data_IF_280823634351
#
_entry.id   IF_280823634351
#
_cell.length_a   1.000
_cell.length_b   1.000
_cell.length_c   1.000
_cell.angle_alpha   90.00
_cell.angle_beta   90.00
_cell.angle_gamma   90.00
#
_symmetry.space_group_name_H-M   'P 1'
#
loop_
_entity.id
_entity.type
_entity.pdbx_description
1 polymer ?
#
# COMPACT_ATOMS: atom_id res chain seq x y z
N UNK A 1 -53.88 55.13 -6.60
CA UNK A 1 -53.78 55.82 -5.13
C UNK A 1 -53.55 54.88 -5.00
N UNK A 2 -52.81 54.48 -3.53
CA UNK A 2 -52.56 54.05 -2.56
C UNK A 2 -52.80 52.93 -2.38
N UNK A 3 -52.46 51.49 -1.33
CA UNK A 3 -50.88 51.28 -0.61
C UNK A 3 -51.49 50.39 -0.01
N UNK A 4 -50.13 49.20 0.50
CA UNK A 4 -49.99 48.52 1.83
C UNK A 4 -50.89 47.79 2.52
N UNK A 5 -51.06 47.07 2.36
CA UNK A 5 -50.59 45.50 2.25
C UNK A 5 -50.64 44.31 3.14
N UNK A 6 -49.57 43.38 3.16
CA UNK A 6 -49.95 41.90 3.88
C UNK A 6 -50.66 40.62 4.34
N UNK A 7 -50.44 40.19 3.28
CA UNK A 7 -49.97 38.52 4.25
C UNK A 7 -50.18 37.84 2.96
N UNK A 8 -48.47 36.87 3.12
CA UNK A 8 -48.22 36.08 3.21
C UNK A 8 -48.46 34.96 2.68
N UNK A 9 -48.04 34.07 1.23
CA UNK A 9 -49.03 33.29 0.37
C UNK A 9 -48.36 33.00 -0.50
N UNK A 10 -46.89 33.28 -1.28
CA UNK A 10 -46.54 31.96 -2.20
C UNK A 10 -44.78 32.47 -2.90
N UNK A 11 -44.42 32.58 -1.82
CA UNK A 11 -42.35 32.85 -2.19
C UNK A 11 -41.89 31.74 -1.45
N UNK A 12 -41.89 30.58 -1.06
CA UNK A 12 -41.09 29.85 -0.95
C UNK A 12 -41.16 28.72 -1.41
N UNK A 13 -40.73 28.79 -3.05
CA UNK A 13 -40.51 27.11 -3.35
C UNK A 13 -38.68 27.37 -3.57
N UNK A 14 -38.28 27.53 -2.01
CA UNK A 14 -36.82 27.41 -1.74
C UNK A 14 -36.52 26.37 -2.67
N UNK A 15 -35.95 26.14 -3.79
CA UNK A 15 -34.61 25.37 -4.46
C UNK A 15 -34.22 24.64 -3.07
N UNK A 16 -35.20 23.32 -2.48
CA UNK A 16 -34.92 22.11 -1.89
C UNK A 16 -34.39 21.13 -3.38
N UNK A 17 -33.33 21.57 -4.07
CA UNK A 17 -32.45 20.53 -4.69
C UNK A 17 -31.39 20.19 -3.60
N UNK A 18 -32.48 19.24 -2.97
CA UNK A 18 -31.22 18.21 -2.16
C UNK A 18 -30.13 17.68 -2.90
N UNK A 19 -29.03 18.45 -3.05
CA UNK A 19 -27.71 17.75 -2.88
C UNK A 19 -27.55 16.24 -2.41
N UNK A 20 -28.52 15.74 -2.28
CA UNK A 20 -27.98 14.23 -1.91
C UNK A 20 -26.76 14.00 -3.19
N UNK A 21 -25.26 14.46 -2.38
CA UNK A 21 -24.68 13.69 -2.49
C UNK A 21 -24.34 12.36 -2.52
N UNK A 22 -24.76 12.00 -3.95
CA UNK A 22 -24.63 10.67 -4.01
C UNK A 22 -23.20 9.75 -3.70
N UNK A 23 -22.96 9.41 -2.33
CA UNK A 23 -21.95 9.09 -1.98
C UNK A 23 -21.83 7.95 -2.72
N UNK A 24 -21.15 8.12 -3.85
CA UNK A 24 -20.39 7.07 -4.34
C UNK A 24 -19.51 6.21 -3.67
N UNK A 25 -20.06 4.95 -3.79
CA UNK A 25 -18.83 4.08 -2.80
C UNK A 25 -17.31 4.47 -3.79
N UNK A 26 -16.39 5.02 -2.75
CA UNK A 26 -15.01 5.23 -3.80
C UNK A 26 -14.56 4.57 -2.87
N UNK A 27 -13.62 3.59 -4.02
CA UNK A 27 -12.45 2.58 -3.29
C UNK A 27 -11.66 3.44 -4.13
N UNK A 28 -10.03 3.74 -3.10
CA UNK A 28 -9.35 4.22 -3.54
C UNK A 28 -8.07 3.92 -3.20
N UNK A 29 -7.04 3.40 -4.16
CA UNK A 29 -5.54 2.42 -3.27
C UNK A 29 -4.71 3.90 -3.77
N UNK A 30 -3.64 4.12 -2.90
CA UNK A 30 -2.67 5.21 -3.34
C UNK A 30 -1.31 4.62 -2.50
N UNK A 31 -0.45 4.72 -3.15
CA UNK A 31 1.14 4.22 -3.10
C UNK A 31 2.01 5.00 -3.24
N UNK A 32 2.90 5.18 -1.37
CA UNK A 32 4.13 5.83 -1.41
C UNK A 32 5.15 5.11 -0.93
N UNK A 33 6.10 4.83 -1.96
CA UNK A 33 7.48 4.33 -2.13
C UNK A 33 8.79 4.72 -1.48
N UNK A 34 9.34 4.67 -0.66
CA UNK A 34 10.60 4.98 -0.20
C UNK A 34 11.73 4.23 -0.41
N UNK A 35 12.82 4.33 -0.90
CA UNK A 35 13.76 3.58 -1.62
C UNK A 35 15.33 4.14 -0.78
N UNK A 36 15.70 2.90 -0.64
CA UNK A 36 17.19 3.46 0.63
C UNK A 36 17.75 1.89 -0.32
N UNK A 37 19.62 2.54 -0.07
CA UNK A 37 20.02 1.92 -0.42
C UNK A 37 19.85 -0.02 -0.48
N UNK A 38 20.05 -0.23 1.11
CA UNK A 38 19.47 -1.90 1.41
C UNK A 38 18.50 -2.31 1.44
N UNK A 39 17.14 -1.56 1.07
CA UNK A 39 15.81 -1.99 1.06
C UNK A 39 15.06 -0.68 0.73
N UNK A 40 13.70 -1.12 0.63
CA UNK A 40 12.67 -0.27 0.72
C UNK A 40 11.52 -0.48 1.18
N UNK A 41 10.41 0.75 0.96
CA UNK A 41 9.36 0.53 2.82
C UNK A 41 8.19 1.01 1.16
N UNK A 42 7.24 0.00 1.40
CA UNK A 42 5.79 0.01 0.55
C UNK A 42 5.26 0.79 1.26
N UNK A 43 4.57 1.53 1.55
CA UNK A 43 2.66 2.18 1.92
C UNK A 43 1.89 1.91 1.21
N UNK A 44 1.02 1.36 1.10
CA UNK A 44 -0.37 1.40 1.04
C UNK A 44 -0.99 1.98 1.65
N UNK A 45 -2.11 2.53 0.67
CA UNK A 45 -3.24 3.33 1.70
C UNK A 45 -4.97 2.91 0.72
N UNK A 46 -5.75 2.87 1.84
CA UNK A 46 -6.62 2.11 0.99
C UNK A 46 -7.82 3.25 1.63
N UNK A 47 -8.64 3.67 0.58
CA UNK A 47 -10.09 4.48 1.47
C UNK A 47 -11.27 4.15 0.70
N UNK A 48 -11.90 3.73 2.38
CA UNK A 48 -12.92 3.33 2.08
C UNK A 48 -14.34 3.86 2.52
N UNK A 49 -14.95 3.89 1.68
CA UNK A 49 -16.32 4.82 1.96
C UNK A 49 -17.65 4.29 1.15
N UNK A 50 -19.19 4.47 1.62
CA UNK A 50 -20.18 3.95 1.04
C UNK A 50 -20.49 2.39 1.48
N UNK A 51 -20.97 1.80 -0.15
CA UNK A 51 -21.21 0.41 0.07
C UNK A 51 -20.07 -0.51 0.38
N UNK A 52 -18.64 -0.02 -0.23
CA UNK A 52 -16.93 -0.79 0.43
C UNK A 52 -17.12 -0.90 1.83
N UNK A 53 -17.36 -0.10 2.37
CA UNK A 53 -17.59 0.28 3.89
C UNK A 53 -18.11 -1.04 5.01
N UNK A 54 -19.42 -1.46 4.04
CA UNK A 54 -20.25 -2.03 4.56
C UNK A 54 -19.47 -3.40 4.20
N UNK A 55 -18.96 -4.08 2.95
CA UNK A 55 -18.58 -5.16 2.71
C UNK A 55 -17.37 -5.50 3.27
N UNK A 56 -16.54 -4.19 3.54
CA UNK A 56 -15.33 -4.68 4.66
C UNK A 56 -15.89 -5.34 5.82
N UNK A 57 -16.71 -4.53 6.82
CA UNK A 57 -17.04 -4.55 7.90
C UNK A 57 -17.78 -6.03 7.78
N UNK A 58 -18.84 -5.94 7.19
CA UNK A 58 -19.32 -7.55 6.93
C UNK A 58 -18.31 -8.83 6.77
N UNK A 59 -17.75 -8.38 5.73
CA UNK A 59 -16.04 -9.32 6.14
C UNK A 59 -15.69 -9.96 7.05
N UNK A 60 -15.09 -8.85 8.16
CA UNK A 60 -14.81 -8.50 9.37
C UNK A 60 -15.72 -9.55 10.02
N UNK A 61 -16.71 -9.11 10.08
CA UNK A 61 -17.93 -10.25 11.21
C UNK A 61 -18.02 -11.83 10.18
N UNK A 62 -18.40 -11.62 9.00
CA UNK A 62 -18.41 -12.59 8.86
C UNK A 62 -17.12 -14.14 8.78
N UNK A 63 -15.59 -13.53 8.30
CA UNK A 63 -14.78 -14.68 8.58
C UNK A 63 -13.79 -14.13 9.76
N UNK A 64 -13.92 -13.62 10.41
CA UNK A 64 -13.51 -12.85 12.11
C UNK A 64 -13.80 -13.26 12.31
N UNK A 65 -15.16 -13.12 12.83
CA UNK A 65 -16.05 -12.85 14.01
C UNK A 65 -17.07 -13.87 14.14
N UNK A 66 -18.11 -13.38 14.72
CA UNK A 66 -19.21 -14.28 15.66
C UNK A 66 -20.21 -14.36 14.56
N UNK A 67 -20.70 -13.22 13.60
CA UNK A 67 -21.50 -13.12 12.94
C UNK A 67 -22.94 -12.59 13.50
N UNK A 68 -22.91 -11.52 14.03
CA UNK A 68 -23.83 -10.63 15.01
C UNK A 68 -23.92 -9.73 14.50
N UNK A 69 -23.42 -8.91 13.57
CA UNK A 69 -23.46 -7.65 12.53
C UNK A 69 -23.05 -6.62 13.45
N UNK A 70 -22.20 -7.48 13.92
CA UNK A 70 -21.21 -6.24 14.65
C UNK A 70 -19.45 -6.48 14.76
N UNK A 71 -18.87 -5.32 14.36
CA UNK A 71 -17.35 -5.22 14.44
C UNK A 71 -16.84 -4.86 15.84
N UNK A 72 -16.50 -6.19 16.22
CA UNK A 72 -15.50 -5.59 17.74
C UNK A 72 -14.22 -5.62 17.59
N UNK A 73 -13.38 -4.98 18.25
CA UNK A 73 -11.97 -4.72 18.28
C UNK A 73 -11.46 -5.91 18.55
N UNK A 74 -11.54 -6.74 19.13
CA UNK A 74 -10.65 -8.37 18.79
C UNK A 74 -10.62 -8.67 17.49
N UNK A 75 -12.23 -9.05 16.86
CA UNK A 75 -12.43 -9.11 15.27
C UNK A 75 -11.82 -8.17 14.29
N UNK A 76 -11.33 -7.59 14.62
CA UNK A 76 -10.66 -6.32 14.00
C UNK A 76 -8.78 -6.54 13.89
N UNK A 77 -9.03 -6.70 14.90
CA UNK A 77 -7.12 -7.53 15.14
C UNK A 77 -7.12 -8.71 14.76
N UNK A 78 -7.96 -9.52 14.73
CA UNK A 78 -7.86 -10.70 13.74
C UNK A 78 -7.77 -10.58 12.27
N UNK A 79 -8.57 -9.41 11.89
CA UNK A 79 -8.76 -9.20 10.50
C UNK A 79 -7.31 -8.88 10.52
N UNK A 80 -6.31 -7.80 10.49
CA UNK A 80 -5.24 -6.84 10.98
C UNK A 80 -3.88 -8.27 10.96
N UNK A 81 -4.43 -9.49 11.71
CA UNK A 81 -3.46 -10.42 11.65
C UNK A 81 -3.20 -11.19 10.12
N UNK A 82 -4.73 -11.49 9.75
CA UNK A 82 -4.91 -12.25 8.84
C UNK A 82 -4.52 -11.38 7.28
N UNK A 83 -4.75 -9.87 7.05
CA UNK A 83 -4.17 -9.63 6.17
C UNK A 83 -2.46 -9.41 5.94
N UNK A 84 -1.99 -8.93 6.98
CA UNK A 84 -0.75 -9.15 7.51
C UNK A 84 0.10 -10.30 6.37
N UNK A 85 -0.51 -11.47 6.89
CA UNK A 85 -0.57 -13.05 6.67
C UNK A 85 -0.79 -13.34 4.89
N UNK A 86 -1.87 -13.07 4.82
CA UNK A 86 -2.30 -12.73 3.54
C UNK A 86 -1.42 -11.97 2.77
N UNK A 87 -1.12 -10.85 2.29
CA UNK A 87 0.50 -10.09 1.91
C UNK A 87 1.20 -10.59 2.05
N UNK A 88 1.90 -11.07 3.25
CA UNK A 88 3.24 -11.91 3.02
C UNK A 88 3.04 -12.95 2.50
N UNK A 89 1.95 -13.85 2.78
CA UNK A 89 1.81 -14.81 1.59
C UNK A 89 2.07 -14.37 0.18
N UNK A 90 1.33 -13.83 -0.08
CA UNK A 90 0.67 -13.56 -1.62
C UNK A 90 2.33 -12.66 -2.42
N UNK A 91 3.06 -11.79 -1.67
CA UNK A 91 4.32 -11.32 -1.89
C UNK A 91 5.31 -12.35 -2.17
N UNK A 92 5.17 -13.48 -1.15
CA UNK A 92 6.49 -15.13 -1.29
C UNK A 92 6.01 -15.16 -2.54
N UNK A 93 4.74 -15.62 -2.61
CA UNK A 93 4.19 -16.70 -4.15
C UNK A 93 4.59 -15.92 -5.64
N UNK A 94 4.41 -14.49 -5.55
CA UNK A 94 4.56 -13.73 -6.32
C UNK A 94 5.18 -11.76 -6.27
N UNK A 95 6.84 -12.29 -6.21
CA UNK A 95 7.09 -10.54 -5.63
C UNK A 95 6.55 -9.31 -6.24
N UNK A 96 6.41 -8.73 -5.95
CA UNK A 96 6.00 -7.24 -6.18
C UNK A 96 6.60 -6.48 -7.38
N UNK A 97 8.17 -6.98 -7.00
CA UNK A 97 9.38 -5.76 -6.72
C UNK A 97 10.51 -6.97 -7.64
N UNK A 98 11.18 -6.04 -8.57
CA UNK A 98 12.26 -7.14 -9.16
C UNK A 98 13.30 -5.09 -9.18
N UNK A 99 14.20 -5.95 -9.43
CA UNK A 99 15.76 -5.08 -9.86
C UNK A 99 16.23 -5.84 -10.79
N UNK A 100 16.60 -4.91 -11.98
CA UNK A 100 17.17 -5.65 -13.03
C UNK A 100 16.60 -7.25 -13.32
N UNK A 101 15.23 -6.98 -13.76
CA UNK A 101 14.40 -7.79 -13.63
C UNK A 101 13.97 -9.24 -13.14
N UNK A 102 15.08 -8.82 -11.61
CA UNK A 102 15.20 -10.27 -10.83
C UNK A 102 14.38 -9.73 -9.57
N UNK A 103 13.49 -10.70 -8.71
CA UNK A 103 13.76 -10.65 -7.45
C UNK A 103 14.84 -11.30 -6.56
N UNK A 104 15.57 -11.63 -7.11
CA UNK A 104 16.79 -12.23 -6.27
C UNK A 104 17.55 -11.23 -5.21
N UNK A 105 17.58 -11.75 -4.30
CA UNK A 105 18.32 -10.95 -3.15
C UNK A 105 17.45 -10.21 -2.44
N UNK A 106 16.38 -10.21 -2.84
CA UNK A 106 14.75 -9.43 -2.03
C UNK A 106 14.38 -10.19 -1.52
N UNK A 107 14.52 -9.54 -0.20
CA UNK A 107 13.81 -10.41 1.13
C UNK A 107 12.62 -9.46 1.66
N UNK A 108 11.49 -9.87 2.00
CA UNK A 108 10.25 -9.18 2.97
C UNK A 108 10.93 -9.37 4.50
N UNK A 109 11.06 -8.17 4.66
CA UNK A 109 11.46 -8.18 6.22
C UNK A 109 10.51 -8.01 7.36
N UNK A 110 9.52 -7.19 6.85
CA UNK A 110 8.30 -6.94 7.57
C UNK A 110 6.84 -6.32 6.97
N UNK A 111 6.15 -6.61 7.12
CA UNK A 111 4.54 -6.38 7.08
C UNK A 111 3.42 -6.04 8.28
N UNK A 112 3.10 -4.33 7.87
CA UNK A 112 2.37 -4.07 9.09
C UNK A 112 1.26 -3.76 8.60
N UNK A 113 0.26 -3.63 9.33
CA UNK A 113 -1.23 -3.25 8.96
C UNK A 113 -1.79 -2.58 9.59
N UNK A 114 -2.54 -1.10 9.54
CA UNK A 114 -3.56 -0.43 10.67
C UNK A 114 -4.74 0.18 10.24
N UNK A 115 -5.91 -1.55 10.71
CA UNK A 115 -6.91 -0.98 10.39
C UNK A 115 -7.51 0.08 11.58
N UNK A 116 -8.53 0.75 10.62
CA UNK A 116 -9.09 1.80 11.47
C UNK A 116 -10.17 1.75 12.52
N UNK A 117 -10.12 2.07 13.62
CA UNK A 117 -10.96 2.06 14.44
C UNK A 117 -12.36 2.51 14.21
N UNK A 118 -12.67 3.64 13.21
CA UNK A 118 -14.00 3.49 12.59
C UNK A 118 -14.54 2.51 11.95
N UNK A 119 -14.12 1.39 11.58
CA UNK A 119 -14.46 -0.23 11.01
C UNK A 119 -15.16 -0.67 12.06
N UNK A 120 -14.97 -0.26 13.23
CA UNK A 120 -16.33 -0.72 14.53
C UNK A 120 -17.46 -0.32 14.76
N UNK A 121 -18.22 -1.06 14.89
CA UNK A 121 -19.42 -1.13 15.32
C UNK A 121 -20.59 -1.76 14.26
N UNK A 122 -22.00 -1.64 14.03
CA UNK A 122 -22.58 -2.45 13.60
C UNK A 122 -22.28 -2.19 12.00
N UNK A 123 -22.14 -3.61 11.74
CA UNK A 123 -21.57 -3.66 9.90
C UNK A 123 -22.34 -3.07 8.93
N UNK A 124 -23.87 -3.22 8.85
CA UNK A 124 -24.40 -1.91 8.17
C UNK A 124 -24.60 -1.08 8.17
N UNK A 125 -23.42 -0.09 9.09
CA UNK A 125 -22.93 1.22 9.17
C UNK A 125 -22.54 1.53 8.10
N UNK A 126 -22.60 2.32 6.89
CA UNK A 126 -21.73 2.54 6.29
C UNK A 126 -20.66 3.99 7.02
N UNK A 127 -19.33 3.53 7.09
CA UNK A 127 -18.47 4.96 7.34
C UNK A 127 -17.00 4.68 6.69
N UNK A 128 -17.32 6.25 6.71
CA UNK A 128 -15.54 6.45 5.84
C UNK A 128 -14.63 6.06 6.17
N UNK A 129 -13.38 5.59 6.19
CA UNK A 129 -12.15 5.61 6.51
C UNK A 129 -11.38 4.98 5.67
N UNK A 130 -9.98 5.35 6.47
CA UNK A 130 -8.85 4.72 5.75
C UNK A 130 -7.99 3.41 6.69
N UNK A 131 -7.63 2.74 5.70
CA UNK A 131 -6.22 1.63 6.43
C UNK A 131 -5.13 1.90 5.60
N UNK A 132 -3.92 1.17 6.33
CA UNK A 132 -2.61 1.59 5.69
C UNK A 132 -2.04 0.01 5.98
N UNK A 133 -0.86 -0.13 5.33
CA UNK A 133 -0.33 -1.46 5.06
C UNK A 133 0.53 -1.01 4.44
N UNK A 134 1.80 -1.07 5.47
CA UNK A 134 3.52 -1.40 4.82
C UNK A 134 4.18 -2.33 5.04
N UNK A 135 4.75 -2.73 3.66
CA UNK A 135 5.94 -3.87 3.50
C UNK A 135 7.08 -2.67 3.66
N UNK A 136 7.98 -3.69 4.10
CA UNK A 136 9.73 -3.84 4.45
C UNK A 136 10.34 -4.59 3.93
N UNK A 137 10.99 -4.14 2.33
CA UNK A 137 11.67 -5.12 1.52
C UNK A 137 13.73 -4.88 2.08
N UNK A 138 14.07 -5.77 2.36
CA UNK A 138 15.30 -5.77 2.12
C UNK A 138 16.20 -6.26 0.69
N UNK A 139 17.27 -5.35 0.23
CA UNK A 139 18.19 -5.63 -0.66
C UNK A 139 19.31 -5.91 -0.29
N UNK A 140 19.55 -7.18 -0.56
CA UNK A 140 20.81 -8.08 0.27
C UNK A 140 22.47 -7.43 -0.57
N UNK A 141 22.53 -7.16 -1.73
CA UNK A 141 23.78 -6.41 -2.68
C UNK A 141 23.60 -5.06 -2.71
N UNK A 142 21.99 -4.29 -2.08
CA UNK A 142 21.83 -2.96 -2.41
C UNK A 142 21.58 -2.35 -3.41
N UNK A 143 20.99 -1.80 -3.63
CA UNK A 143 20.13 -0.36 -4.83
C UNK A 143 22.03 0.01 -5.98
N UNK A 144 22.68 0.37 -5.10
CA UNK A 144 23.67 0.68 -5.76
C UNK A 144 24.72 -0.16 -6.61
N UNK A 145 24.94 -0.98 -5.82
CA UNK A 145 25.91 -1.59 -6.36
C UNK A 145 25.12 -2.32 -8.04
N UNK A 146 23.99 -2.73 -7.55
CA UNK A 146 23.12 -3.74 -8.60
C UNK A 146 21.80 -3.09 -9.49
N UNK A 147 21.47 -2.12 -9.35
CA UNK A 147 20.62 -1.48 -10.13
C UNK A 147 20.75 -0.59 -10.73
N UNK A 148 20.13 -0.76 -12.12
CA UNK A 148 19.86 0.19 -13.29
C UNK A 148 18.36 0.34 -12.85
N UNK A 149 17.58 -0.36 -13.04
CA UNK A 149 15.93 -0.63 -12.94
C UNK A 149 15.22 -1.22 -11.94
N UNK A 150 14.03 -0.67 -11.61
CA UNK A 150 13.38 -0.70 -10.29
C UNK A 150 11.97 -1.09 -11.08
N UNK A 151 11.39 -2.30 -10.86
CA UNK A 151 10.22 -2.66 -11.00
C UNK A 151 9.17 -2.41 -9.99
N UNK A 152 7.93 -2.71 -10.35
CA UNK A 152 6.74 -2.27 -9.55
C UNK A 152 5.58 -3.05 -9.70
N UNK A 153 4.69 -4.01 -8.85
CA UNK A 153 3.60 -4.12 -9.45
C UNK A 153 2.40 -3.80 -8.39
N UNK A 154 1.18 -2.82 -8.90
CA UNK A 154 0.79 -2.11 -8.27
C UNK A 154 -0.93 -2.09 -9.00
N UNK A 155 -1.54 -1.79 -8.39
CA UNK A 155 -3.64 -1.96 -8.95
C UNK A 155 -3.10 -0.74 -9.80
N UNK A 156 -4.09 -1.34 -11.10
CA UNK A 156 -4.19 -0.25 -11.98
C UNK A 156 -4.58 1.02 -11.92
N UNK A 157 -4.43 2.49 -12.05
CA UNK A 157 -5.20 3.54 -11.88
C UNK A 157 -5.02 4.07 -10.34
N UNK A 158 -4.33 3.57 -9.62
CA UNK A 158 -3.72 3.82 -8.10
C UNK A 158 -2.88 4.91 -8.32
N UNK A 159 -2.63 5.74 -7.78
CA UNK A 159 -1.86 6.83 -7.18
C UNK A 159 0.19 6.24 -6.67
N UNK A 160 0.24 7.31 -7.90
CA UNK A 160 2.20 6.07 -7.24
C UNK A 160 2.81 7.68 -7.05
N UNK A 161 3.48 7.32 -5.67
CA UNK A 161 4.71 8.79 -5.54
C UNK A 161 6.07 7.64 -5.26
N UNK A 162 7.44 7.82 -5.69
CA UNK A 162 8.19 7.06 -5.44
C UNK A 162 9.23 8.25 -5.31
N UNK A 163 10.20 7.76 -4.22
CA UNK A 163 11.16 8.79 -3.34
C UNK A 163 12.35 7.85 -3.61
N UNK A 164 13.50 8.29 -4.74
CA UNK A 164 14.58 7.19 -4.27
C UNK A 164 15.37 8.26 -3.53
N UNK A 165 16.65 7.89 -2.88
CA UNK A 165 17.89 8.46 -2.39
C UNK A 165 18.20 9.15 -3.21
N UNK A 166 18.94 10.20 -1.96
CA UNK A 166 19.53 11.69 -2.80
C UNK A 166 20.60 11.24 -3.64
N UNK A 167 20.76 12.03 -4.76
CA UNK A 167 21.79 11.69 -6.13
C UNK A 167 21.41 10.91 -6.85
N UNK A 168 19.96 10.83 -6.52
CA UNK A 168 19.96 9.78 -7.79
C UNK A 168 19.19 10.68 -9.14
N UNK A 169 19.15 10.20 -9.94
CA UNK A 169 18.63 11.15 -11.30
C UNK A 169 17.93 9.75 -11.91
N UNK A 170 16.37 10.18 -12.19
CA UNK A 170 15.33 9.64 -12.99
C UNK A 170 15.62 9.10 -14.44
N UNK A 171 15.87 8.51 -15.25
CA UNK A 171 15.97 8.67 -16.48
C UNK A 171 14.99 8.19 -17.64
N UNK A 172 13.94 7.39 -17.10
CA UNK A 172 13.20 6.79 -17.91
C UNK A 172 11.73 6.15 -17.42
N UNK A 173 10.73 6.05 -17.13
CA UNK A 173 9.84 5.28 -16.63
C UNK A 173 8.73 4.46 -17.92
N UNK A 174 8.14 3.34 -17.52
CA UNK A 174 7.27 2.83 -18.49
C UNK A 174 6.55 2.19 -17.87
N UNK A 175 5.07 2.04 -17.66
CA UNK A 175 3.72 1.65 -17.10
C UNK A 175 3.41 2.73 -15.85
N UNK A 176 3.66 4.06 -15.81
CA UNK A 176 3.17 5.16 -14.87
C UNK A 176 2.61 6.22 -15.73
N UNK A 177 1.17 6.38 -15.86
CA UNK A 177 0.41 7.21 -16.31
C UNK A 177 0.48 8.93 -15.95
N UNK A 178 0.85 10.09 -16.47
CA UNK A 178 0.74 11.31 -15.71
C UNK A 178 2.13 11.85 -15.11
N UNK A 179 3.35 11.23 -15.34
CA UNK A 179 4.34 10.80 -14.94
C UNK A 179 5.00 12.45 -14.33
N UNK A 180 5.16 12.73 -13.11
CA UNK A 180 6.10 14.31 -12.73
C UNK A 180 7.52 13.83 -11.63
N UNK A 181 8.18 14.34 -12.22
CA UNK A 181 9.27 13.93 -12.04
C UNK A 181 10.21 15.35 -10.94
N UNK A 182 10.53 15.26 -9.72
CA UNK A 182 10.85 16.61 -8.94
C UNK A 182 12.55 15.62 -8.27
N UNK A 183 13.28 15.92 -8.73
CA UNK A 183 15.35 15.54 -8.51
C UNK A 183 14.85 14.36 -8.56
N UNK A 184 14.87 13.54 -7.09
CA UNK A 184 15.03 12.28 -6.39
C UNK A 184 13.35 11.28 -6.33
N UNK A 185 12.46 12.30 -6.93
CA UNK A 185 11.05 12.33 -6.17
C UNK A 185 10.03 11.83 -7.90
N UNK A 186 9.51 10.89 -8.15
CA UNK A 186 8.61 10.57 -9.37
C UNK A 186 6.81 10.68 -8.37
N UNK A 187 6.32 11.20 -9.10
CA UNK A 187 4.54 11.30 -8.83
C UNK A 187 4.18 10.75 -10.28
N UNK A 188 2.82 9.85 -10.50
CA UNK A 188 2.40 9.60 -11.43
C UNK A 188 0.73 8.44 -11.11
N UNK A 189 0.23 7.65 -11.58
CA UNK A 189 -0.35 6.68 -11.44
C UNK A 189 0.17 5.37 -12.36
N UNK A 190 -0.40 4.28 -11.80
CA UNK A 190 -0.23 3.38 -12.73
C UNK A 190 -0.79 2.77 -13.47
N UNK A 191 -0.81 2.55 -15.07
CA UNK A 191 -0.93 2.55 -16.09
C UNK A 191 -2.26 1.70 -15.93
N UNK A 192 -3.33 2.06 -16.50
CA UNK A 192 -4.69 1.36 -16.71
C UNK A 192 -4.32 0.40 -18.14
N UNK A 193 -4.37 -1.42 -18.11
CA UNK A 193 -3.54 -2.12 -18.65
C UNK A 193 -5.22 -1.94 -20.02
N UNK A 194 -4.91 -0.97 -20.79
CA UNK A 194 -6.26 -1.22 -21.90
C UNK A 194 -5.74 -2.46 -22.48
N UNK A 195 -5.47 -2.93 -22.69
CA UNK A 195 -5.64 -4.31 -23.18
C UNK A 195 -5.68 -5.79 -22.91
N UNK A 196 -7.11 -6.36 -22.20
CA UNK A 196 -7.24 -7.33 -21.01
C UNK A 196 -6.73 -8.71 -21.79
N UNK A 197 -5.79 -8.72 -22.50
CA UNK A 197 -5.31 -9.96 -23.03
C UNK A 197 -3.62 -10.39 -22.57
N UNK A 198 -3.10 -8.94 -21.84
CA UNK A 198 -1.60 -9.07 -21.34
C UNK A 198 -1.59 -9.17 -19.76
N UNK A 199 -1.03 -9.54 -18.93
CA UNK A 199 -0.68 -9.66 -17.64
C UNK A 199 -0.40 -7.68 -17.45
N UNK A 200 -0.29 -7.16 -16.48
CA UNK A 200 0.32 -5.73 -16.15
C UNK A 200 1.72 -5.55 -15.96
N UNK A 201 1.91 -5.29 -16.78
CA UNK A 201 2.87 -5.18 -17.29
C UNK A 201 4.20 -4.69 -16.37
N UNK A 202 3.42 -3.94 -15.02
CA UNK A 202 3.97 -3.40 -13.67
C UNK A 202 4.53 -2.27 -14.26
N UNK A 203 5.17 -1.57 -13.59
CA UNK A 203 5.95 -0.11 -13.43
C UNK A 203 7.11 -0.30 -13.72
N UNK A 204 8.08 0.05 -14.24
CA UNK A 204 9.04 0.05 -14.60
C UNK A 204 9.90 1.52 -14.32
N UNK A 205 11.41 1.97 -13.71
CA UNK A 205 11.98 3.12 -13.59
C UNK A 205 13.16 2.77 -13.66
N UNK A 206 13.81 3.15 -14.80
CA UNK A 206 15.56 3.36 -15.08
C UNK A 206 15.86 4.43 -14.21
N UNK A 207 16.98 4.37 -13.82
CA UNK A 207 17.75 5.30 -12.59
C UNK A 207 19.20 5.35 -12.81
N UNK A 208 19.55 5.93 -12.81
CA UNK A 208 21.19 6.14 -12.49
C UNK A 208 21.84 6.69 -10.87
N UNK A 209 22.60 6.18 -10.21
CA UNK A 209 22.69 6.77 -9.09
C UNK A 209 24.57 7.36 -8.78
N UNK A 210 24.39 8.99 -8.54
CA UNK A 210 25.63 9.54 -8.15
C UNK A 210 26.97 9.42 -7.47
N UNK A 211 27.60 7.91 -7.39
CA UNK A 211 28.08 6.81 -6.92
C UNK A 211 28.83 7.98 -5.69
N UNK A 212 30.05 8.93 -6.29
CA UNK A 212 30.70 9.94 -6.12
C UNK A 212 29.55 10.92 -4.75
N UNK A 213 28.46 11.32 -4.84
CA UNK A 213 27.85 11.92 -4.17
C UNK A 213 27.42 11.40 -2.47
N UNK A 214 27.02 9.91 -2.67
CA UNK A 214 26.91 8.97 -1.72
C UNK A 214 28.44 8.94 -0.83
N UNK A 215 29.20 7.89 -1.46
CA UNK A 215 30.34 8.64 -1.30
C UNK A 215 31.26 9.35 -0.15
N UNK A 216 30.83 10.78 -0.43
CA UNK A 216 30.63 11.78 0.65
C UNK A 216 29.90 11.94 1.73
N UNK A 217 28.64 11.12 1.38
CA UNK A 217 27.78 10.99 2.48
C UNK A 217 28.33 10.07 3.68
N UNK A 218 29.13 9.06 3.32
CA UNK A 218 29.83 8.10 4.10
C UNK A 218 30.78 8.40 4.74
N UNK A 219 31.73 9.39 3.93
CA UNK A 219 32.73 9.96 4.70
C UNK A 219 32.12 10.94 6.00
N UNK A 220 31.00 11.74 5.44
CA UNK A 220 31.24 12.69 6.43
C UNK A 220 30.20 12.30 8.33
N UNK A 221 29.95 10.75 7.62
CA UNK A 221 29.10 10.14 9.04
C UNK A 221 30.23 9.35 9.78
N UNK A 222 31.27 9.24 9.62
CA UNK A 222 32.40 8.32 9.64
C UNK A 222 33.88 9.06 10.86
N UNK A 223 33.66 10.72 11.03
CA UNK A 223 34.48 11.29 11.31
C UNK A 223 34.08 11.92 13.21
N UNK A 224 33.88 10.76 14.00
CA UNK A 224 33.90 10.46 15.14
C UNK A 224 33.62 9.12 16.06
N UNK A 225 35.23 9.72 15.84
CA UNK A 225 36.14 8.69 16.83
C UNK A 225 36.50 8.87 18.45
N UNK A 226 36.86 7.61 19.53
CA UNK A 226 37.24 6.50 19.25
C UNK A 226 36.49 5.78 20.09
N UNK A 227 36.29 3.86 19.81
CA UNK A 227 36.94 2.97 20.63
C UNK A 227 36.94 2.76 22.22
N UNK A 228 35.47 2.00 22.35
CA UNK A 228 35.55 0.98 23.99
C UNK A 228 35.52 -0.04 23.36
N UNK A 229 36.24 -0.89 23.46
CA UNK A 229 36.74 -2.45 23.30
C UNK A 229 35.66 -2.94 24.46
N UNK A 230 34.92 -3.39 24.80
CA UNK A 230 33.99 -4.28 25.63
C UNK A 230 33.70 -5.88 24.57
N UNK A 231 34.51 -6.72 25.89
CA UNK A 231 35.07 -8.45 25.29
C UNK A 231 33.05 -9.41 25.08
N UNK A 232 33.50 -10.24 24.70
CA UNK A 232 32.80 -11.17 23.98
C UNK A 232 32.11 -12.06 25.27
N UNK A 233 31.07 -12.31 25.46
CA UNK A 233 30.59 -13.46 26.42
C UNK A 233 29.30 -14.33 25.82
N UNK A 234 28.90 -15.31 24.94
CA UNK A 234 27.95 -15.74 24.43
C UNK A 234 26.80 -15.88 25.54
N UNK A 235 25.63 -16.09 24.16
CA UNK A 235 24.37 -16.69 25.23
C UNK A 235 23.38 -17.17 24.12
N UNK A 236 23.92 -18.30 23.10
CA UNK A 236 22.77 -18.98 22.10
C UNK A 236 21.41 -19.47 22.97
N UNK A 237 20.41 -18.58 22.04
CA UNK A 237 19.27 -18.99 22.53
C UNK A 237 18.93 -20.04 21.02
N UNK A 238 17.82 -21.49 21.66
CA UNK A 238 18.32 -22.05 20.58
C UNK A 238 16.69 -22.01 20.01
N UNK A 239 16.34 -21.44 18.92
CA UNK A 239 15.35 -21.59 17.86
C UNK A 239 14.48 -23.15 17.66
N UNK A 240 13.66 -22.55 18.27
CA UNK A 240 12.78 -24.48 18.32
C UNK A 240 12.06 -24.76 16.65
N UNK A 241 12.92 -25.68 15.98
CA UNK A 241 12.43 -26.35 14.78
C UNK A 241 10.52 -26.75 15.27
N UNK A 242 10.06 -26.72 14.00
CA UNK A 242 8.42 -27.17 14.35
C UNK A 242 8.50 -27.75 13.32
N UNK A 243 7.86 -29.28 13.06
CA UNK A 243 7.67 -29.98 11.99
C UNK A 243 6.49 -29.52 10.91
N UNK A 244 6.87 -28.94 9.68
CA UNK A 244 5.68 -28.89 8.96
C UNK A 244 4.82 -29.76 8.14
N UNK A 245 3.68 -29.99 8.40
CA UNK A 245 2.76 -31.29 7.37
C UNK A 245 3.04 -30.87 5.59
N UNK A 246 3.35 -31.29 5.09
CA UNK A 246 2.79 -31.07 3.65
C UNK A 246 1.53 -31.14 3.12
N UNK A 247 0.90 -30.75 2.58
CA UNK A 247 -0.53 -31.02 1.70
C UNK A 247 0.04 -30.58 -0.02
N UNK A 248 -0.18 -31.07 -1.10
CA UNK A 248 0.06 -30.62 -2.56
C UNK A 248 -0.68 -30.16 -2.92
N UNK A 249 -0.80 -29.04 -3.83
CA UNK A 249 -1.11 -28.73 -5.25
C UNK A 249 -2.83 -28.58 -5.11
N UNK A 250 -3.17 -27.30 -5.78
CA UNK A 250 -3.46 -27.15 -7.26
C UNK A 250 -4.36 -25.35 -7.34
N UNK A 251 -3.95 -24.93 -8.05
CA UNK A 251 -4.40 -23.62 -9.03
C UNK A 251 -4.35 -22.32 -8.37
N UNK A 252 -3.35 -21.72 -9.08
CA UNK A 252 -3.48 -20.42 -9.44
C UNK A 252 -3.98 -19.22 -9.39
N UNK A 253 -3.44 -18.16 -9.44
CA UNK A 253 -3.99 -16.56 -9.76
C UNK A 253 -4.95 -16.15 -9.02
N UNK A 254 -5.41 -14.94 -7.72
CA UNK A 254 -5.07 -13.79 -8.03
C UNK A 254 -4.36 -13.02 -5.95
N UNK A 255 -3.19 -12.55 -7.22
CA UNK A 255 -3.04 -11.29 -6.30
C UNK A 255 -3.64 -9.97 -5.75
N UNK A 256 -4.43 -9.64 -7.00
CA UNK A 256 -5.32 -8.67 -7.29
C UNK A 256 -6.36 -8.49 -6.22
N UNK A 257 -7.11 -9.69 -6.15
CA UNK A 257 -8.70 -10.22 -5.87
C UNK A 257 -8.67 -9.41 -4.44
N UNK A 258 -7.87 -8.81 -3.38
CA UNK A 258 -8.36 -8.27 -2.24
C UNK A 258 -8.99 -7.21 -2.76
N UNK A 259 -8.63 -6.37 -3.54
CA UNK A 259 -9.14 -5.43 -4.03
C UNK A 259 -9.83 -5.44 -5.10
N UNK A 260 -10.09 -6.53 -5.97
CA UNK A 260 -11.61 -6.64 -6.37
C UNK A 260 -12.59 -7.33 -5.94
N UNK A 261 -12.61 -8.32 -5.13
CA UNK A 261 -13.60 -9.02 -4.03
C UNK A 261 -14.44 -8.50 -3.43
N UNK A 262 -13.61 -6.82 -2.98
CA UNK A 262 -14.63 -6.09 -1.97
C UNK A 262 -15.52 -5.12 -3.17
N UNK A 263 -14.93 -4.59 -4.48
CA UNK A 263 -16.01 -4.05 -5.46
C UNK A 263 -16.95 -5.03 -6.51
N UNK A 264 -17.02 -6.13 -5.91
CA UNK A 264 -17.68 -6.26 -7.04
C UNK A 264 -19.15 -7.45 -6.37
N UNK A 265 -19.68 -7.32 -5.30
CA UNK A 265 -20.87 -7.49 -4.33
C UNK A 265 -20.93 -6.03 -3.71
#
# INVERSE_FOLDING_TARGET
MNRRGIIVGLLCITVGISMITLVHAEYEWTNHITIYNNGMQWQYTENISGMDSYVFKYNIDEEQGNKDDFVSAWELLKMDKHLRNKFRTSIKQKMDVKIDNSSYGIAILDIDASLSDRALGPDEAMTNFTNTYQVQYGFEEGLFINGSTLWLLGEPDSELSVKFPEGTQIISTSGIDNVSIYQWELLGRFAKDTNQTQSPEGAEITYHINQTFMESLIEESTDTDPVAQVNDNVSAVPTPTFPVPFITAASTLFVIAVALMLSKY
#
